data_IF_763746014972
#
_entry.id   IF_763746014972
#
_cell.length_a   1.000
_cell.length_b   1.000
_cell.length_c   1.000
_cell.angle_alpha   90.00
_cell.angle_beta   90.00
_cell.angle_gamma   90.00
#
_symmetry.space_group_name_H-M   'P 1'
#
loop_
_entity.id
_entity.type
_entity.pdbx_description
1 polymer ?
#
# COMPACT_ATOMS: atom_id res chain seq x y z
N UNK A 1 -7.66 -27.71 3.00
CA UNK A 1 -6.15 -27.94 2.70
C UNK A 1 -5.94 -26.35 2.53
N UNK A 2 -5.21 -25.80 2.92
CA UNK A 2 -4.30 -24.31 2.72
C UNK A 2 -3.62 -23.89 1.64
N UNK A 3 -4.41 -22.97 0.74
CA UNK A 3 -3.84 -22.60 -0.63
C UNK A 3 -2.74 -21.60 -0.63
N UNK A 4 -2.20 -21.98 -1.41
CA UNK A 4 -0.43 -20.98 -1.69
C UNK A 4 -1.00 -19.49 -1.28
N UNK A 5 -1.86 -18.93 -1.59
CA UNK A 5 -2.52 -17.88 -1.71
C UNK A 5 -2.98 -17.16 -0.10
N UNK A 6 -3.55 -18.34 0.59
CA UNK A 6 -3.56 -17.99 2.08
C UNK A 6 -2.18 -17.99 2.82
N UNK A 7 -1.48 -18.93 2.18
CA UNK A 7 -0.27 -19.11 2.94
C UNK A 7 0.69 -17.23 2.66
N UNK A 8 0.77 -16.82 1.74
CA UNK A 8 1.41 -15.96 1.54
C UNK A 8 0.68 -15.03 1.69
N UNK A 9 -1.12 -14.69 1.88
CA UNK A 9 -1.82 -13.77 2.60
C UNK A 9 -1.34 -13.63 4.50
N UNK A 10 -0.65 -14.40 4.67
CA UNK A 10 -0.61 -14.68 6.07
C UNK A 10 0.63 -14.00 6.21
N UNK A 11 1.65 -13.99 5.31
CA UNK A 11 2.92 -13.54 5.36
C UNK A 11 2.62 -11.93 5.34
N UNK A 12 1.77 -11.21 4.70
CA UNK A 12 1.22 -9.98 4.50
C UNK A 12 0.84 -9.52 4.99
N UNK A 13 -0.34 -10.10 5.72
CA UNK A 13 -1.27 -9.56 7.17
C UNK A 13 -0.78 -10.18 8.18
N UNK A 14 -1.28 -9.43 9.19
CA UNK A 14 -1.36 -10.13 10.71
C UNK A 14 -2.79 -10.51 11.10
N UNK A 15 -3.16 -11.30 11.34
CA UNK A 15 -4.34 -11.44 11.60
C UNK A 15 -5.65 -10.75 10.29
N UNK A 16 -5.49 -10.76 9.57
CA UNK A 16 -5.82 -10.10 8.76
C UNK A 16 -5.85 -8.29 8.63
N UNK A 17 -5.17 -7.92 8.69
CA UNK A 17 -4.96 -6.59 9.02
C UNK A 17 -3.26 -6.22 8.15
N UNK A 18 -3.06 -4.59 7.90
CA UNK A 18 -1.73 -4.33 7.30
C UNK A 18 -1.41 -3.16 7.62
N UNK A 19 -0.02 -3.62 8.13
CA UNK A 19 0.83 -2.17 8.31
C UNK A 19 1.90 -2.62 7.10
N UNK A 20 1.73 -1.42 6.08
CA UNK A 20 2.59 -1.57 5.07
C UNK A 20 3.55 -0.54 5.10
N UNK A 21 5.22 -0.48 4.18
CA UNK A 21 5.68 1.06 4.03
C UNK A 21 6.13 0.54 2.73
N UNK A 22 4.94 1.40 1.36
CA UNK A 22 5.41 1.08 0.24
C UNK A 22 6.65 2.14 0.14
N UNK A 23 7.76 1.70 -0.81
CA UNK A 23 9.39 2.21 -1.15
C UNK A 23 9.44 2.21 -2.52
N UNK A 24 8.25 2.10 -3.47
CA UNK A 24 8.69 1.82 -4.73
C UNK A 24 8.66 3.58 -5.13
N UNK A 25 9.04 4.13 -4.29
CA UNK A 25 8.61 5.61 -4.70
C UNK A 25 10.34 5.79 -5.60
N UNK A 26 11.22 5.03 -5.19
CA UNK A 26 12.29 5.35 -5.72
C UNK A 26 12.52 5.75 -7.61
N UNK A 27 11.85 4.94 -7.75
CA UNK A 27 11.77 4.64 -9.67
C UNK A 27 11.14 6.24 -10.11
N UNK A 28 10.11 6.57 -9.40
CA UNK A 28 9.57 7.94 -10.20
C UNK A 28 10.22 8.87 -9.07
N UNK A 29 11.25 9.29 -8.23
CA UNK A 29 11.19 10.42 -7.48
C UNK A 29 13.21 10.29 -7.64
N UNK A 30 13.60 9.36 -7.73
CA UNK A 30 14.64 8.54 -7.48
C UNK A 30 15.48 8.73 -5.94
N UNK A 31 16.65 9.04 -5.50
CA UNK A 31 16.64 8.73 -3.64
C UNK A 31 16.61 9.77 -2.85
N UNK A 32 15.34 9.30 -2.37
CA UNK A 32 14.69 10.36 -1.65
C UNK A 32 14.63 10.34 -0.62
N UNK A 33 14.15 11.70 1.16
CA UNK A 33 14.53 11.43 2.10
C UNK A 33 14.18 10.27 2.64
N UNK A 34 14.77 9.64 3.74
CA UNK A 34 14.21 8.14 4.13
C UNK A 34 14.22 6.82 3.40
N UNK A 35 14.88 6.93 1.66
CA UNK A 35 14.53 5.91 0.89
C UNK A 35 16.48 5.83 0.32
N UNK A 36 16.94 6.72 0.85
CA UNK A 36 18.37 6.25 0.41
C UNK A 36 18.95 5.41 0.11
N UNK A 37 18.08 4.56 1.68
CA UNK A 37 19.08 2.98 1.62
C UNK A 37 17.14 2.52 2.17
N UNK A 38 16.81 1.88 0.89
CA UNK A 38 15.53 1.06 1.56
C UNK A 38 15.85 -0.04 2.46
N UNK A 39 16.88 -1.15 2.32
CA UNK A 39 17.27 -1.69 2.86
C UNK A 39 17.52 -1.85 4.13
N UNK A 40 18.03 -0.72 5.07
CA UNK A 40 17.79 -0.28 6.28
C UNK A 40 17.04 0.16 7.04
N UNK A 41 16.00 0.44 6.19
CA UNK A 41 14.78 0.91 6.56
C UNK A 41 13.96 -0.05 6.86
N UNK A 42 13.89 -1.64 5.93
CA UNK A 42 13.38 -2.52 6.11
C UNK A 42 13.51 -3.12 7.90
N UNK A 43 15.12 -3.32 7.68
CA UNK A 43 15.03 -4.07 8.82
C UNK A 43 15.59 -3.12 9.99
N UNK A 44 15.12 -1.43 10.04
CA UNK A 44 14.53 -0.63 11.19
C UNK A 44 13.20 -1.08 11.81
N UNK A 45 12.48 -1.26 10.94
CA UNK A 45 10.82 -1.24 11.13
C UNK A 45 10.69 -2.54 11.27
N UNK A 46 10.86 -3.85 10.73
CA UNK A 46 10.49 -5.20 10.69
C UNK A 46 10.10 -5.97 12.33
N UNK A 47 10.75 -5.28 13.34
CA UNK A 47 10.29 -5.86 14.66
C UNK A 47 9.49 -5.17 15.38
N UNK A 48 9.17 -3.91 14.95
CA UNK A 48 8.24 -2.58 15.47
C UNK A 48 6.32 -2.85 15.14
N UNK A 49 5.82 -3.86 14.45
CA UNK A 49 4.85 -4.01 14.08
C UNK A 49 4.64 -4.33 12.55
N UNK A 50 5.32 -3.95 12.22
CA UNK A 50 5.46 -4.07 10.36
C UNK A 50 4.91 -5.56 9.93
N UNK A 51 3.75 -5.23 8.88
CA UNK A 51 3.25 -6.92 8.20
C UNK A 51 4.17 -6.85 7.38
N UNK A 52 4.09 -5.91 6.11
CA UNK A 52 4.79 -5.76 5.00
C UNK A 52 5.81 -4.57 4.67
N UNK A 53 6.27 -5.17 3.24
CA UNK A 53 6.88 -4.01 2.63
C UNK A 53 6.47 -4.07 1.04
N UNK A 54 6.13 -2.71 0.29
CA UNK A 54 6.04 -2.72 -1.03
C UNK A 54 7.69 -2.04 -1.95
N UNK A 55 8.21 -3.08 -2.86
CA UNK A 55 9.08 -2.43 -3.42
C UNK A 55 9.97 -3.21 -4.74
N UNK A 56 10.58 -1.96 -5.28
CA UNK A 56 10.70 -2.76 -6.80
C UNK A 56 11.74 -3.76 -6.86
N UNK A 57 11.54 -4.50 -8.07
CA UNK A 57 12.39 -5.73 -7.92
C UNK A 57 13.92 -5.59 -8.29
N UNK A 58 14.68 -4.46 -8.43
CA UNK A 58 16.21 -4.06 -7.59
C UNK A 58 16.49 -4.01 -6.69
N UNK A 59 15.94 -3.56 -5.77
CA UNK A 59 15.62 -3.65 -4.77
C UNK A 59 15.47 -5.12 -4.09
N UNK A 60 14.94 -5.53 -4.56
CA UNK A 60 14.34 -7.18 -3.77
C UNK A 60 15.65 -8.16 -3.99
N UNK A 61 16.26 -7.88 -5.19
CA UNK A 61 17.21 -9.23 -5.62
C UNK A 61 18.51 -8.33 -5.12
N UNK A 62 18.32 -7.63 -4.42
CA UNK A 62 19.81 -6.96 -3.49
C UNK A 62 19.73 -6.98 -1.80
N UNK A 63 18.25 -7.32 -1.64
CA UNK A 63 18.19 -7.89 0.07
C UNK A 63 19.66 -8.65 0.40
N UNK A 64 20.17 -7.55 1.11
CA UNK A 64 20.86 -8.54 1.50
C UNK A 64 21.13 -9.96 2.88
N UNK A 65 19.78 -10.04 3.18
CA UNK A 65 19.28 -11.06 4.13
C UNK A 65 18.10 -11.10 4.33
N UNK A 66 17.49 -12.29 4.83
CA UNK A 66 15.82 -12.79 4.55
C UNK A 66 15.26 -12.10 5.75
N UNK A 67 13.73 -11.31 5.44
CA UNK A 67 12.94 -10.98 6.31
C UNK A 67 12.23 -11.20 6.72
N UNK A 68 11.57 -11.54 8.12
CA UNK A 68 10.56 -12.04 8.84
C UNK A 68 9.12 -11.08 8.05
N UNK A 69 8.77 -10.11 7.54
CA UNK A 69 7.65 -9.53 6.87
C UNK A 69 7.43 -10.10 5.56
N UNK A 70 6.02 -9.80 4.95
CA UNK A 70 5.76 -9.78 3.86
C UNK A 70 6.68 -8.74 2.42
N UNK A 71 7.05 -9.49 1.37
CA UNK A 71 7.33 -8.92 0.53
C UNK A 71 6.50 -8.96 -0.40
N UNK A 72 6.08 -7.51 -1.33
CA UNK A 72 5.58 -7.52 -2.52
C UNK A 72 6.55 -6.62 -3.38
N UNK A 73 6.43 -7.47 -4.73
CA UNK A 73 7.25 -6.61 -5.50
C UNK A 73 6.34 -5.42 -6.71
N UNK A 74 6.35 -4.59 -6.61
CA UNK A 74 5.62 -3.27 -7.55
C UNK A 74 6.14 -3.53 -9.11
N UNK A 75 5.51 -3.42 -9.76
CA UNK A 75 5.60 -3.66 -11.02
C UNK A 75 5.40 -2.30 -11.98
N UNK A 76 4.59 -1.50 -11.50
CA UNK A 76 3.98 0.07 -12.30
C UNK A 76 4.84 0.95 -11.90
N UNK A 77 5.40 1.35 -13.26
CA UNK A 77 6.36 2.15 -13.15
C UNK A 77 5.93 3.46 -14.08
N UNK A 78 6.99 4.88 -13.70
CA UNK A 78 7.00 5.86 -14.59
C UNK A 78 7.56 6.50 -13.62
N UNK A 79 8.13 7.80 -14.21
CA UNK A 79 9.24 8.82 -14.07
C UNK A 79 8.29 10.27 -13.46
N UNK A 80 9.16 10.89 -12.72
CA UNK A 80 8.22 12.50 -12.71
C UNK A 80 9.87 13.28 -13.61
N UNK A 81 10.60 12.63 -14.26
CA UNK A 81 11.23 12.96 -15.73
C UNK A 81 10.50 13.07 -17.24
N UNK A 82 9.66 12.29 -17.19
CA UNK A 82 8.37 11.51 -18.13
C UNK A 82 7.74 12.87 -18.33
N UNK A 83 7.10 12.84 -19.73
CA UNK A 83 6.06 13.81 -20.10
C UNK A 83 4.58 13.42 -19.96
N UNK A 84 4.30 11.82 -19.71
CA UNK A 84 3.73 11.01 -18.98
C UNK A 84 3.72 10.63 -17.98
N UNK A 85 3.88 11.09 -16.70
CA UNK A 85 4.05 10.63 -15.24
C UNK A 85 2.98 9.69 -14.37
N UNK A 86 1.66 10.05 -15.33
CA UNK A 86 0.50 9.26 -14.88
C UNK A 86 0.37 8.30 -15.29
N UNK A 87 0.99 7.67 -16.88
CA UNK A 87 1.16 6.36 -17.42
C UNK A 87 1.97 5.70 -16.97
N UNK A 88 1.45 4.59 -16.10
CA UNK A 88 2.21 3.10 -15.21
C UNK A 88 2.18 2.28 -16.41
N UNK A 89 3.53 1.80 -16.59
CA UNK A 89 4.06 1.02 -17.60
C UNK A 89 4.49 -0.47 -16.63
N UNK A 90 4.36 -1.49 -17.28
CA UNK A 90 4.59 -3.02 -15.83
C UNK A 90 6.50 -2.99 -16.68
N UNK A 91 6.87 -3.43 -15.53
CA UNK A 91 8.14 -3.66 -15.80
C UNK A 91 8.76 -4.82 -15.07
N UNK A 92 7.72 -6.04 -14.74
CA UNK A 92 7.93 -7.25 -14.11
C UNK A 92 6.64 -7.80 -14.60
N UNK A 93 7.21 -9.61 -14.19
CA UNK A 93 5.55 -10.24 -14.32
C UNK A 93 6.06 -11.00 -13.01
N UNK A 94 4.70 -11.73 -13.34
CA UNK A 94 4.40 -12.74 -11.40
C UNK A 94 5.41 -13.78 -11.45
N UNK A 95 5.59 -14.41 -12.75
CA UNK A 95 6.54 -15.72 -12.64
C UNK A 95 8.42 -14.89 -12.17
N UNK A 96 8.52 -13.71 -12.31
CA UNK A 96 9.82 -12.78 -11.89
C UNK A 96 9.28 -12.68 -10.68
N UNK A 97 8.44 -12.24 -9.86
CA UNK A 97 8.94 -12.09 -8.20
C UNK A 97 8.37 -13.65 -7.81
N UNK A 98 7.47 -14.90 -8.14
CA UNK A 98 7.95 -15.95 -7.46
C UNK A 98 9.61 -16.45 -7.70
N UNK A 99 10.18 -15.84 -8.65
CA UNK A 99 11.58 -16.52 -8.68
C UNK A 99 12.17 -15.51 -7.92
N UNK A 100 12.17 -14.48 -7.33
CA UNK A 100 12.66 -13.76 -6.38
C UNK A 100 12.40 -13.76 -4.98
N UNK A 101 11.54 -14.70 -4.61
CA UNK A 101 10.64 -14.75 -3.28
C UNK A 101 9.43 -14.25 -3.14
N UNK A 102 8.95 -13.90 -3.81
CA UNK A 102 7.84 -12.15 -3.06
C UNK A 102 6.75 -12.67 -2.29
N UNK A 103 6.44 -12.94 -1.72
CA UNK A 103 4.83 -13.27 -0.99
C UNK A 103 3.43 -12.08 -1.81
N UNK A 104 3.94 -11.29 -2.55
CA UNK A 104 2.94 -10.50 -3.33
C UNK A 104 3.31 -9.71 -4.05
N UNK A 105 2.41 -9.12 -5.26
CA UNK A 105 2.81 -8.37 -5.87
C UNK A 105 2.06 -6.75 -6.00
N UNK A 106 1.90 -5.47 -6.50
CA UNK A 106 1.46 -4.70 -6.50
C UNK A 106 1.20 -4.17 -7.97
N UNK A 107 0.25 -3.18 -8.14
CA UNK A 107 0.11 -2.25 -8.86
C UNK A 107 -0.45 -0.84 -8.82
N UNK A 108 -0.11 0.37 -9.46
CA UNK A 108 -0.43 1.36 -9.58
C UNK A 108 -1.44 1.15 -10.51
N UNK A 109 -2.31 1.81 -10.72
CA UNK A 109 -3.64 2.23 -11.61
C UNK A 109 -4.39 3.48 -11.29
N UNK A 110 -4.08 4.56 -12.12
CA UNK A 110 -4.87 5.86 -12.11
C UNK A 110 -6.21 5.93 -12.94
N UNK A 111 -7.17 5.99 -12.08
CA UNK A 111 -8.26 6.22 -12.94
C UNK A 111 -9.32 7.53 -12.93
N UNK A 112 -9.64 7.91 -14.13
CA UNK A 112 -10.12 9.02 -14.66
C UNK A 112 -9.19 9.53 -16.05
N UNK A 113 -8.12 9.38 -16.39
CA UNK A 113 -7.25 9.91 -17.15
C UNK A 113 -7.27 9.04 -18.72
N UNK A 114 -6.60 9.71 -19.57
CA UNK A 114 -6.51 9.33 -20.72
C UNK A 114 -5.75 7.83 -20.98
N UNK A 115 -5.16 7.60 -19.94
CA UNK A 115 -3.94 6.43 -20.14
C UNK A 115 -4.73 5.13 -19.21
N UNK A 116 -5.96 5.12 -18.46
CA UNK A 116 -6.87 4.66 -17.59
C UNK A 116 -6.88 3.16 -18.43
N UNK A 117 -7.75 2.80 -19.87
CA UNK A 117 -7.66 1.51 -20.72
C UNK A 117 -6.31 0.63 -20.80
N UNK A 118 -5.33 1.13 -20.81
CA UNK A 118 -3.99 0.54 -20.63
C UNK A 118 -3.74 0.09 -19.79
N UNK A 119 -4.03 0.76 -18.59
CA UNK A 119 -3.67 0.20 -16.98
C UNK A 119 -4.91 -1.05 -16.48
N UNK A 120 -5.78 -0.69 -17.16
CA UNK A 120 -6.69 -1.39 -16.55
C UNK A 120 -6.43 -3.32 -17.67
N UNK A 121 -6.10 -2.78 -18.80
CA UNK A 121 -5.78 -3.87 -19.19
C UNK A 121 -4.37 -4.34 -18.79
N UNK A 122 -3.57 -4.17 -18.48
CA UNK A 122 -2.32 -4.23 -17.57
C UNK A 122 -2.52 -4.95 -16.13
N UNK A 123 -3.91 -4.62 -15.50
CA UNK A 123 -4.70 -5.04 -13.79
C UNK A 123 -4.99 -5.87 -14.46
N UNK A 124 -5.43 -6.60 -15.37
CA UNK A 124 -5.98 -7.67 -15.44
C UNK A 124 -5.35 -9.25 -16.15
N UNK A 125 -4.10 -9.06 -17.22
CA UNK A 125 -3.11 -9.44 -17.68
C UNK A 125 -2.48 -9.52 -16.22
N UNK A 126 -2.14 -9.12 -15.40
CA UNK A 126 -1.53 -9.31 -13.92
C UNK A 126 -2.42 -10.11 -12.91
N UNK A 127 -3.38 -9.77 -13.02
CA UNK A 127 -4.73 -10.66 -12.22
C UNK A 127 -4.69 -12.06 -12.38
N UNK A 128 -4.92 -12.30 -14.06
CA UNK A 128 -4.67 -13.87 -14.28
C UNK A 128 -3.34 -14.24 -13.58
N UNK A 129 -2.45 -13.92 -14.21
CA UNK A 129 -1.08 -14.38 -13.59
C UNK A 129 -0.85 -14.78 -11.97
N UNK A 130 -1.05 -13.72 -11.60
CA UNK A 130 -1.35 -13.84 -9.42
C UNK A 130 -2.37 -15.35 -9.44
N UNK A 131 -3.85 -15.62 -9.80
CA UNK A 131 -4.31 -16.61 -9.13
C UNK A 131 -3.98 -17.70 -10.97
N UNK A 132 -3.00 -17.71 -11.30
CA UNK A 132 -2.30 -18.95 -12.30
C UNK A 132 -0.86 -19.24 -11.08
N UNK A 133 -0.36 -18.31 -10.71
CA UNK A 133 0.87 -18.66 -9.38
C UNK A 133 0.34 -18.85 -7.81
N UNK A 134 -0.96 -18.24 -7.94
CA UNK A 134 -1.33 -18.47 -5.90
C UNK A 134 -0.80 -16.89 -5.87
N UNK A 135 -0.56 -16.16 -6.07
CA UNK A 135 0.28 -14.55 -5.58
C UNK A 135 -0.67 -13.85 -5.21
N UNK A 136 -0.82 -13.11 -3.94
CA UNK A 136 -1.43 -11.83 -4.03
C UNK A 136 -2.03 -10.57 -4.78
N UNK A 137 -2.79 -10.25 -4.95
CA UNK A 137 -2.14 -8.99 -5.90
C UNK A 137 -3.17 -7.55 -5.16
N UNK A 138 -2.14 -6.68 -4.58
CA UNK A 138 -2.63 -5.51 -4.07
C UNK A 138 -2.78 -4.62 -5.14
N UNK A 139 -4.10 -4.01 -5.81
CA UNK A 139 -4.18 -3.00 -6.78
C UNK A 139 -3.92 -1.88 -5.97
N UNK A 140 -3.46 -0.61 -6.09
CA UNK A 140 -3.26 0.73 -5.74
C UNK A 140 -4.04 1.63 -6.49
N UNK A 141 -5.28 1.90 -6.34
CA UNK A 141 -6.48 2.32 -6.84
C UNK A 141 -6.43 3.76 -6.95
N UNK A 142 -6.37 4.63 -7.54
CA UNK A 142 -5.98 6.13 -7.20
C UNK A 142 -7.01 7.06 -8.22
N UNK A 143 -8.25 7.58 -7.76
CA UNK A 143 -8.96 8.71 -8.50
C UNK A 143 -7.64 9.77 -8.77
N UNK A 144 -7.28 9.68 -9.92
CA UNK A 144 -6.40 10.88 -10.66
C UNK A 144 -6.15 10.55 -12.52
N UNK A 145 -6.92 11.66 -12.81
CA UNK A 145 -6.68 11.93 -13.92
C UNK A 145 -7.73 12.79 -14.28
N UNK A 146 -8.04 13.61 -15.64
CA UNK A 146 -8.20 14.95 -16.33
C UNK A 146 -9.72 14.78 -15.86
N UNK A 147 -10.43 14.06 -15.26
CA UNK A 147 -11.83 13.70 -15.74
C UNK A 147 -12.33 13.80 -14.00
N UNK A 148 -11.38 13.58 -13.15
CA UNK A 148 -11.64 13.70 -11.61
C UNK A 148 -11.38 15.07 -10.77
N UNK A 149 -12.43 15.67 -10.86
CA UNK A 149 -12.42 17.12 -9.95
C UNK A 149 -12.32 16.70 -9.03
N UNK A 150 -12.59 15.80 -7.75
CA UNK A 150 -12.07 15.83 -6.21
C UNK A 150 -11.84 14.36 -5.90
N UNK A 151 -10.64 13.91 -6.00
CA UNK A 151 -10.08 12.99 -5.56
C UNK A 151 -10.57 12.03 -4.20
N UNK A 152 -10.69 12.76 -3.49
CA UNK A 152 -11.66 12.17 -2.19
C UNK A 152 -12.93 12.24 -2.10
N UNK A 153 -14.01 12.70 -3.22
CA UNK A 153 -15.25 12.39 -3.51
C UNK A 153 -15.40 10.75 -3.06
N UNK A 154 -16.59 10.48 -1.67
CA UNK A 154 -17.02 8.78 -1.83
C UNK A 154 -17.42 8.08 -2.78
N UNK A 155 -18.11 8.56 -3.29
CA UNK A 155 -18.63 7.98 -4.36
C UNK A 155 -17.66 7.53 -5.84
N UNK A 156 -16.93 8.71 -6.07
CA UNK A 156 -15.52 8.37 -6.96
C UNK A 156 -14.33 7.05 -6.14
N UNK A 157 -14.27 7.54 -5.20
CA UNK A 157 -13.37 6.68 -4.40
C UNK A 157 -13.81 5.32 -4.16
N UNK A 158 -15.53 4.65 -3.98
CA UNK A 158 -15.68 3.91 -3.80
C UNK A 158 -16.09 3.11 -5.40
N UNK A 159 -16.07 3.85 -6.61
CA UNK A 159 -16.05 3.37 -7.98
C UNK A 159 -14.89 3.05 -8.47
N UNK A 160 -13.75 3.79 -7.76
CA UNK A 160 -12.68 3.06 -7.78
C UNK A 160 -11.80 1.90 -7.07
N UNK A 161 -12.41 2.16 -6.17
CA UNK A 161 -11.81 0.94 -5.33
C UNK A 161 -12.42 -0.16 -5.83
N UNK A 162 -13.99 -0.57 -6.15
CA UNK A 162 -14.34 -1.35 -6.98
C UNK A 162 -14.26 -1.68 -7.94
N UNK A 163 -13.11 -1.01 -8.91
CA UNK A 163 -12.77 -1.33 -10.22
C UNK A 163 -11.52 -2.16 -10.12
N UNK A 164 -11.08 -2.14 -8.89
CA UNK A 164 -9.86 -2.80 -8.71
C UNK A 164 -9.70 -4.48 -8.21
N UNK A 165 -11.11 -4.57 -7.40
CA UNK A 165 -11.64 -5.54 -6.67
C UNK A 165 -12.72 -6.46 -7.82
N UNK A 166 -13.13 -6.01 -9.05
CA UNK A 166 -14.02 -6.58 -10.13
C UNK A 166 -12.79 -7.13 -11.27
N UNK A 167 -11.42 -6.27 -11.42
CA UNK A 167 -10.33 -7.01 -11.78
C UNK A 167 -9.66 -7.50 -11.27
N UNK A 168 -10.28 -8.22 -10.11
CA UNK A 168 -9.59 -9.48 -9.45
C UNK A 168 -8.11 -9.17 -8.47
N UNK A 169 -8.16 -8.10 -7.89
CA UNK A 169 -7.40 -7.78 -7.09
C UNK A 169 -7.71 -8.52 -4.95
N UNK A 170 -6.68 -8.92 -4.62
CA UNK A 170 -7.01 -9.77 -3.44
C UNK A 170 -7.26 -8.33 -2.27
N UNK A 171 -6.23 -7.36 -2.41
CA UNK A 171 -6.44 -6.29 -1.98
C UNK A 171 -6.03 -5.08 -2.48
N UNK A 172 -7.22 -3.76 -1.97
CA UNK A 172 -7.48 -2.81 -2.92
C UNK A 172 -6.72 -1.59 -1.59
N UNK A 173 -5.98 -0.64 -2.41
CA UNK A 173 -5.37 0.29 -1.81
C UNK A 173 -5.77 1.84 -2.04
N UNK A 174 -6.68 2.40 -1.69
CA UNK A 174 -7.29 3.43 -1.82
C UNK A 174 -6.72 4.72 -0.94
N UNK A 175 -7.49 6.23 -1.62
CA UNK A 175 -7.12 7.16 -0.16
C UNK A 175 -8.17 7.27 0.22
N UNK A 176 -8.10 8.22 1.43
CA UNK A 176 -9.22 8.21 2.70
C UNK A 176 -9.89 9.27 2.50
N UNK A 177 -11.15 9.17 2.70
CA UNK A 177 -12.43 10.15 1.86
C UNK A 177 -12.77 11.89 2.87
N UNK A 178 -11.81 11.36 4.02
CA UNK A 178 -12.05 12.37 5.28
C UNK A 178 -12.82 12.10 6.29
N UNK A 179 -13.62 11.08 6.37
CA UNK A 179 -14.53 11.09 7.53
C UNK A 179 -14.83 9.62 7.39
N UNK A 180 -15.44 9.09 8.85
CA UNK A 180 -15.30 8.22 9.34
C UNK A 180 -16.57 7.01 8.49
N UNK A 181 -17.92 7.77 8.34
CA UNK A 181 -19.07 7.74 7.56
C UNK A 181 -19.31 7.43 6.45
N UNK A 182 -18.55 8.38 5.98
CA UNK A 182 -18.22 7.64 4.04
C UNK A 182 -17.63 6.90 3.95
N UNK A 183 -16.60 6.72 4.30
CA UNK A 183 -15.19 5.67 4.18
C UNK A 183 -15.58 4.35 4.68
N UNK A 184 -16.91 4.37 5.50
CA UNK A 184 -17.06 3.09 6.07
C UNK A 184 -18.49 2.49 4.88
N UNK A 185 -19.39 3.96 3.99
CA UNK A 185 -19.87 3.37 2.57
C UNK A 185 -19.01 2.91 2.00
N UNK A 186 -17.40 3.38 1.85
CA UNK A 186 -16.50 2.45 0.61
C UNK A 186 -16.55 1.45 0.52
N UNK A 187 -15.76 1.22 2.31
CA UNK A 187 -15.10 0.00 2.47
C UNK A 187 -16.49 -1.50 2.67
N UNK A 188 -18.25 -0.93 2.74
CA UNK A 188 -19.08 -2.05 3.15
C UNK A 188 -18.56 -2.32 1.35
N UNK A 189 -19.00 -1.24 0.44
CA UNK A 189 -19.23 -1.90 -0.86
C UNK A 189 -18.06 -2.87 -1.77
N UNK A 190 -16.97 -2.90 -0.99
CA UNK A 190 -15.71 -3.75 -1.96
C UNK A 190 -15.63 -5.17 -1.09
N UNK A 191 -15.73 -6.15 -2.30
CA UNK A 191 -15.79 -7.68 -1.28
C UNK A 191 -14.28 -7.99 -1.09
N UNK A 192 -13.08 -6.72 -0.70
CA UNK A 192 -11.88 -7.76 -0.82
C UNK A 192 -11.42 -6.41 0.47
N UNK A 193 -10.19 -6.82 1.15
CA UNK A 193 -9.87 -5.77 1.97
C UNK A 193 -9.50 -4.70 1.64
N UNK A 194 -9.50 -3.47 1.93
CA UNK A 194 -9.18 -2.60 1.94
C UNK A 194 -8.17 -1.45 2.81
N UNK A 195 -7.39 -0.98 2.43
CA UNK A 195 -6.18 -0.14 3.42
C UNK A 195 -6.21 1.19 2.17
N UNK A 196 -5.70 1.71 3.58
CA UNK A 196 -5.45 3.61 3.37
C UNK A 196 -4.23 3.71 2.18
N UNK A 197 -3.82 4.85 1.63
CA UNK A 197 -2.94 5.47 1.32
C UNK A 197 -2.62 6.89 2.59
N UNK A 198 -1.66 6.91 2.85
CA UNK A 198 -0.81 7.88 3.24
C UNK A 198 -1.25 9.37 2.85
N UNK A 199 -1.14 9.77 1.88
CA UNK A 199 -1.22 10.93 1.03
C UNK A 199 0.71 11.51 0.99
N UNK A 200 0.55 12.83 1.13
CA UNK A 200 1.51 13.86 1.34
C UNK A 200 1.87 13.26 2.21
N UNK A 201 3.30 13.80 3.15
CA UNK A 201 3.06 13.94 4.71
C UNK A 201 2.89 14.86 5.22
N UNK A 202 1.73 14.60 6.28
CA UNK A 202 1.47 15.20 7.36
C UNK A 202 2.11 16.40 8.02
N UNK A 203 0.85 17.16 8.64
CA UNK A 203 1.74 18.10 9.19
C UNK A 203 2.22 17.50 10.89
N UNK A 204 1.44 16.78 11.06
CA UNK A 204 1.80 16.28 12.63
C UNK A 204 1.57 14.76 12.79
N UNK A 205 2.46 13.87 13.96
CA UNK A 205 2.11 12.59 13.93
C UNK A 205 0.82 12.38 14.58
N UNK A 206 -0.03 12.97 14.94
CA UNK A 206 -1.35 13.19 15.38
C UNK A 206 -2.18 13.03 13.97
N UNK A 207 -2.02 13.80 13.31
CA UNK A 207 -3.05 13.37 12.29
C UNK A 207 -2.80 12.15 11.31
N UNK A 208 -2.12 11.66 11.29
CA UNK A 208 -1.66 10.43 10.68
C UNK A 208 -2.11 8.96 10.97
N UNK A 209 -1.72 9.14 13.09
CA UNK A 209 -2.31 8.51 13.54
C UNK A 209 -3.78 8.90 13.99
N UNK A 210 -4.46 9.78 13.65
CA UNK A 210 -5.83 9.99 14.25
C UNK A 210 -6.74 9.48 12.15
N UNK A 211 -6.38 9.56 11.20
CA UNK A 211 -6.69 9.17 10.07
C UNK A 211 -6.94 7.84 10.48
N UNK A 212 -5.70 7.38 10.97
CA UNK A 212 -5.50 5.29 10.93
C UNK A 212 -6.51 4.89 11.97
N UNK A 213 -7.02 5.34 13.06
CA UNK A 213 -8.07 5.34 13.91
C UNK A 213 -9.68 5.43 13.23
N UNK A 214 -9.76 6.66 12.28
CA UNK A 214 -11.29 6.47 11.94
C UNK A 214 -11.42 6.01 10.68
N UNK A 215 -10.04 5.11 9.51
CA UNK A 215 -9.79 4.48 8.52
C UNK A 215 -10.69 3.34 9.28
N UNK A 216 -9.93 2.31 10.47
CA UNK A 216 -10.18 1.22 11.07
C UNK A 216 -11.31 1.22 12.01
N UNK A 217 -12.08 2.69 12.54
CA UNK A 217 -13.25 2.47 12.94
C UNK A 217 -14.17 2.34 11.34
N UNK A 218 -14.15 2.87 10.11
CA UNK A 218 -14.72 2.74 9.00
C UNK A 218 -14.92 1.55 8.66
N UNK A 219 -13.63 0.47 9.22
CA UNK A 219 -13.62 -1.25 8.41
C UNK A 219 -12.83 -1.42 7.48
N UNK A 220 -11.61 -0.19 7.22
CA UNK A 220 -10.62 -0.67 6.75
C UNK A 220 -9.47 -1.91 7.21
N UNK A 221 -8.48 -2.59 6.92
CA UNK A 221 -8.05 -3.29 7.07
C UNK A 221 -6.76 -3.41 7.32
N UNK A 222 -6.42 -2.19 7.52
CA UNK A 222 -4.90 -1.14 7.44
C UNK A 222 -4.23 -0.25 6.97
N UNK A 223 -2.73 0.09 6.52
CA UNK A 223 -2.74 1.01 6.31
C UNK A 223 -1.36 0.80 5.14
N UNK A 224 -0.88 1.76 4.18
CA UNK A 224 -0.25 1.24 3.29
C UNK A 224 0.77 2.68 3.19
N UNK A 225 1.21 3.37 4.18
CA UNK A 225 2.05 4.66 4.28
C UNK A 225 3.60 4.56 4.19
N UNK A 226 3.92 5.55 3.31
CA UNK A 226 4.95 5.85 3.19
C UNK A 226 5.74 7.07 3.37
N UNK A 227 5.72 8.12 3.16
CA UNK A 227 6.33 9.27 3.79
C UNK A 227 6.23 9.58 4.76
N UNK A 228 5.18 9.29 5.67
CA UNK A 228 4.73 9.44 6.69
C UNK A 228 5.76 8.64 7.34
N UNK A 229 6.04 7.43 7.20
CA UNK A 229 6.72 6.69 7.98
C UNK A 229 8.39 6.61 7.27
N UNK A 230 8.45 6.68 6.49
CA UNK A 230 9.91 6.60 6.11
C UNK A 230 11.04 8.12 5.72
N UNK A 231 10.40 8.87 5.92
CA UNK A 231 10.65 10.48 6.12
C UNK A 231 10.50 10.68 7.51
N UNK A 232 10.04 9.97 8.90
CA UNK A 232 10.23 10.79 9.89
C UNK A 232 11.07 10.19 10.10
N UNK A 233 11.65 11.50 11.60
CA UNK A 233 12.69 11.10 12.09
C UNK A 233 13.18 10.04 13.03
N UNK A 234 12.22 9.18 13.48
CA UNK A 234 12.30 7.82 14.12
C UNK A 234 11.23 7.01 13.41
N UNK A 235 11.73 6.48 12.47
CA UNK A 235 10.60 5.38 11.66
C UNK A 235 9.65 4.57 12.31
N UNK A 236 10.70 3.69 13.19
CA UNK A 236 10.48 2.65 13.90
C UNK A 236 9.51 2.77 14.96
N UNK A 237 9.57 4.26 15.36
CA UNK A 237 8.60 4.48 16.82
C UNK A 237 7.24 4.84 16.04
N UNK A 238 6.97 5.43 14.76
CA UNK A 238 5.78 5.77 14.11
C UNK A 238 5.20 4.44 13.76
N UNK A 239 5.73 3.28 13.18
CA UNK A 239 5.33 1.68 12.97
C UNK A 239 5.10 1.47 13.98
N UNK A 240 5.82 1.52 16.00
CA UNK A 240 4.63 1.18 16.78
C UNK A 240 3.30 1.90 16.91
N UNK A 241 3.35 3.31 16.87
CA UNK A 241 2.38 3.99 17.45
C UNK A 241 1.14 3.25 16.33
N UNK A 242 1.36 3.44 15.02
CA UNK A 242 0.82 2.90 14.03
C UNK A 242 0.35 1.13 14.55
N UNK A 243 1.05 0.56 14.80
CA UNK A 243 0.94 -1.11 15.14
C UNK A 243 -0.11 -0.96 16.34
N UNK A 244 -0.12 0.04 17.09
CA UNK A 244 -0.96 -0.05 18.82
C UNK A 244 -1.88 0.29 18.03
N UNK A 245 -2.45 1.29 17.60
CA UNK A 245 -4.03 1.24 16.66
C UNK A 245 -4.56 0.45 15.65
N UNK A 246 -3.86 -0.44 14.75
CA UNK A 246 -4.33 -0.99 13.91
C UNK A 246 -4.63 -2.37 14.80
N UNK A 247 -3.58 -2.52 15.53
CA UNK A 247 -3.73 -4.48 16.39
C UNK A 247 -4.06 -4.51 17.29
N UNK A 248 -3.78 -3.46 18.64
CA UNK A 248 -3.94 -3.21 19.71
C UNK A 248 -5.20 -1.98 20.55
N UNK A 249 -6.09 -1.63 18.99
CA UNK A 249 -7.25 -1.03 18.83
C UNK A 249 -6.75 0.18 20.47
N UNK A 250 -5.69 1.03 19.82
CA UNK A 250 -5.17 2.31 20.66
C UNK A 250 -5.81 3.34 19.85
N UNK A 251 -6.57 4.30 21.26
CA UNK A 251 -6.82 5.94 20.11
C UNK A 251 -5.29 6.50 19.44
N UNK A 252 -5.80 7.22 18.64
CA UNK A 252 -4.40 7.88 18.25
C UNK A 252 -3.56 8.26 19.31
N UNK A 253 -4.44 9.34 20.60
CA UNK A 253 -4.09 10.07 21.17
C UNK A 253 -3.28 8.89 22.52
N UNK A 254 -3.56 7.91 22.99
CA UNK A 254 -2.70 6.93 23.22
C UNK A 254 -1.47 6.37 22.63
N UNK A 255 -1.54 6.38 21.11
CA UNK A 255 -0.25 6.08 20.64
C UNK A 255 0.87 7.04 19.90
N UNK A 256 0.03 8.77 19.75
CA UNK A 256 0.93 10.00 20.07
C UNK A 256 2.00 9.69 21.00
N UNK A 257 1.56 9.50 22.27
CA UNK A 257 2.19 9.54 23.00
C UNK A 257 3.65 8.81 23.41
N UNK A 258 3.66 7.59 22.78
CA UNK A 258 4.21 6.35 22.87
C UNK A 258 5.92 7.42 21.92
N UNK A 259 5.29 7.98 20.26
CA UNK A 259 6.33 8.62 19.93
C UNK A 259 7.25 9.57 20.56
N UNK A 260 7.01 10.01 21.62
CA UNK A 260 7.27 11.46 22.55
C UNK A 260 8.21 10.88 23.41
N UNK A 261 7.72 9.40 24.15
CA UNK A 261 8.46 8.89 25.48
C UNK A 261 10.21 8.65 24.87
N UNK A 262 11.11 9.53 25.20
CA UNK A 262 12.27 8.83 24.88
C UNK A 262 12.87 8.00 25.99
#
# INVERSE_FOLDING_TARGET
>A
MTSGIEIRMNRILHKGKMLCIPMDHGISNGPIEGLEDPHSMIYKCEHHGLTSVIINKGIMKTLPKPTKIGLLVHFSSSTSLSTAPNRKMLTGSVKEAVRLGADGVSLHINIGGKEEPEMLEQLGSISEQCHEWNMPLLAMMYPRGENIKDPHDPEVVAHTARIGAECGADIVKTVYTGDVDSFAKVVSSIPVPVVIAGGPKANTDMDILQMTEDAMIAGAKGVTFGRNIFAHKTPHKMVEALAGVIFKKQTAQEAVEKIGQE
#
